data_IF_235587430043
#
_entry.id   IF_235587430043
#
_cell.length_a   1.000
_cell.length_b   1.000
_cell.length_c   1.000
_cell.angle_alpha   90.00
_cell.angle_beta   90.00
_cell.angle_gamma   90.00
#
_symmetry.space_group_name_H-M   'P 1'
#
loop_
_entity.id
_entity.type
_entity.pdbx_description
1 polymer ?
#
# COMPACT_ATOMS: atom_id res chain seq x y z
N UNK A 1 -5.13 0.98 -15.42
CA UNK A 1 -3.69 1.40 -15.01
C UNK A 1 -2.77 0.32 -14.95
N UNK A 2 -3.20 -0.68 -14.19
CA UNK A 2 -2.00 -1.91 -14.58
C UNK A 2 -2.44 -3.36 -14.83
N UNK A 3 -2.14 -3.83 -15.57
CA UNK A 3 -2.45 -5.03 -16.13
C UNK A 3 -1.49 -6.33 -16.20
N UNK A 4 -1.95 -7.19 -15.19
CA UNK A 4 -0.87 -8.41 -14.72
C UNK A 4 -1.43 -9.63 -16.00
N UNK A 5 -0.85 -10.47 -16.25
CA UNK A 5 -1.31 -11.58 -17.05
C UNK A 5 -0.51 -12.87 -16.85
N UNK A 6 -0.88 -13.73 -16.29
CA UNK A 6 0.26 -14.79 -16.05
C UNK A 6 1.37 -14.31 -15.64
N UNK A 7 1.80 -13.88 -14.64
CA UNK A 7 3.13 -13.66 -13.86
C UNK A 7 3.71 -14.41 -13.19
N UNK A 8 5.46 -14.98 -13.81
CA UNK A 8 5.37 -15.95 -12.89
C UNK A 8 7.44 -15.58 -12.96
N UNK A 9 7.53 -15.46 -11.43
CA UNK A 9 8.95 -15.10 -10.93
C UNK A 9 9.35 -15.95 -10.21
N UNK A 10 10.82 -16.62 -10.61
CA UNK A 10 11.48 -17.26 -9.86
C UNK A 10 13.29 -16.76 -9.55
N UNK A 11 13.47 -16.39 -8.27
CA UNK A 11 14.42 -16.32 -8.01
C UNK A 11 15.39 -17.75 -7.54
N UNK A 12 16.73 -17.33 -8.65
CA UNK A 12 18.04 -18.04 -8.78
C UNK A 12 18.77 -17.88 -7.79
N UNK A 13 18.87 -19.09 -7.25
CA UNK A 13 20.41 -18.85 -6.16
C UNK A 13 21.34 -19.92 -6.92
N UNK A 14 22.70 -18.93 -6.56
CA UNK A 14 23.58 -18.98 -6.97
C UNK A 14 25.15 -19.51 -6.24
N UNK A 15 26.04 -20.10 -6.52
CA UNK A 15 26.54 -20.63 -5.30
C UNK A 15 28.03 -19.21 -6.18
N UNK A 16 28.99 -19.44 -4.90
CA UNK A 16 30.22 -18.75 -5.23
C UNK A 16 30.49 -18.44 -6.31
N UNK A 17 30.83 -19.18 -7.12
CA UNK A 17 31.07 -19.43 -8.74
C UNK A 17 30.05 -19.25 -9.34
N UNK A 18 29.24 -18.78 -9.04
CA UNK A 18 27.55 -18.26 -9.90
C UNK A 18 26.93 -19.00 -10.65
N UNK A 19 27.24 -20.33 -10.57
CA UNK A 19 26.14 -21.54 -10.97
C UNK A 19 25.04 -21.57 -10.48
N UNK A 20 23.84 -21.77 -11.41
CA UNK A 20 22.20 -21.91 -10.29
C UNK A 20 22.73 -23.06 -9.74
N UNK A 21 22.32 -23.34 -8.58
CA UNK A 21 22.06 -24.52 -7.54
C UNK A 21 20.53 -24.86 -7.67
N UNK A 22 19.80 -23.50 -8.17
CA UNK A 22 18.38 -23.95 -7.27
C UNK A 22 17.43 -22.89 -8.14
N UNK A 23 16.25 -22.22 -7.80
CA UNK A 23 15.19 -21.48 -8.08
C UNK A 23 14.28 -22.27 -6.64
N UNK A 24 13.38 -20.69 -6.87
CA UNK A 24 12.53 -20.35 -5.73
C UNK A 24 11.14 -19.56 -6.77
N UNK A 25 10.23 -20.29 -6.42
CA UNK A 25 8.78 -19.39 -7.52
C UNK A 25 8.73 -18.36 -6.35
N UNK A 26 8.94 -17.40 -6.32
CA UNK A 26 8.41 -15.95 -5.49
C UNK A 26 6.49 -15.55 -5.93
N UNK A 27 6.23 -15.73 -7.58
CA UNK A 27 4.90 -15.42 -7.78
C UNK A 27 4.58 -16.60 -8.94
N UNK A 28 3.46 -16.90 -8.82
CA UNK A 28 2.75 -18.45 -9.61
C UNK A 28 1.91 -17.69 -10.29
N UNK A 29 1.77 -17.41 -11.45
CA UNK A 29 0.77 -17.17 -12.92
C UNK A 29 -0.63 -16.85 -11.87
N UNK A 30 0.51 -15.21 -11.53
CA UNK A 30 -0.52 -14.00 -10.64
C UNK A 30 -1.27 -13.03 -12.21
N UNK A 31 -2.86 -13.20 -12.09
CA UNK A 31 -3.56 -12.30 -12.91
C UNK A 31 -4.83 -10.76 -12.17
N UNK A 32 -4.05 -9.58 -12.00
CA UNK A 32 -4.27 -8.89 -11.89
C UNK A 32 -4.73 -7.48 -12.38
N UNK A 33 -5.80 -6.88 -12.49
CA UNK A 33 -6.32 -5.86 -13.35
C UNK A 33 -6.21 -4.84 -12.04
N UNK A 34 -6.05 -3.43 -11.82
CA UNK A 34 -5.98 -1.84 -10.92
C UNK A 34 -6.35 -0.93 -12.17
N UNK A 35 -7.13 -0.18 -11.72
CA UNK A 35 -8.24 0.67 -12.50
C UNK A 35 -7.16 2.01 -12.39
N UNK A 36 -7.40 2.75 -12.90
CA UNK A 36 -7.05 4.58 -12.64
C UNK A 36 -8.11 4.70 -11.55
N UNK A 37 -7.39 6.09 -10.64
CA UNK A 37 -8.02 6.18 -9.32
C UNK A 37 -8.75 5.39 -8.09
N UNK A 38 -8.49 3.94 -8.85
CA UNK A 38 -8.49 2.96 -7.47
C UNK A 38 -7.73 2.63 -6.47
N UNK A 39 -8.61 2.18 -4.93
CA UNK A 39 -7.52 2.07 -3.91
C UNK A 39 -7.66 0.41 -3.58
N UNK A 40 -6.35 -0.22 -3.79
CA UNK A 40 -6.46 -1.64 -3.89
C UNK A 40 -5.48 -2.36 -2.20
N UNK A 41 -6.18 -3.13 -1.54
CA UNK A 41 -5.01 -3.56 -0.57
C UNK A 41 -4.67 -5.03 -1.24
N UNK A 42 -3.42 -5.13 -0.73
CA UNK A 42 -2.77 -6.67 -1.00
C UNK A 42 -2.20 -7.21 0.51
N UNK A 43 -2.75 -8.54 0.96
CA UNK A 43 -2.49 -8.86 2.34
C UNK A 43 -2.00 -10.44 1.82
N UNK A 44 -1.16 -10.69 2.67
CA UNK A 44 -0.35 -11.90 2.82
C UNK A 44 0.37 -12.42 3.81
N UNK A 45 0.42 -13.60 4.47
CA UNK A 45 1.87 -13.49 5.01
C UNK A 45 3.56 -13.21 5.04
N UNK A 46 4.27 -13.31 5.41
CA UNK A 46 5.18 -13.21 4.96
C UNK A 46 5.98 -14.32 4.05
N UNK A 47 6.55 -13.82 2.80
CA UNK A 47 7.21 -14.57 1.92
C UNK A 47 5.78 -15.19 1.07
N UNK A 48 4.73 -14.45 0.78
CA UNK A 48 3.96 -14.80 0.17
C UNK A 48 3.75 -14.32 -1.18
N UNK A 49 4.76 -13.72 -1.35
CA UNK A 49 5.01 -12.98 -2.71
C UNK A 49 4.90 -11.28 -2.99
N UNK A 50 4.10 -10.55 -2.27
CA UNK A 50 3.83 -9.35 -2.38
C UNK A 50 4.35 -8.19 -2.63
N UNK A 51 5.75 -8.21 -2.02
CA UNK A 51 7.04 -7.45 -2.29
C UNK A 51 7.22 -7.50 -3.71
N UNK A 52 7.03 -9.04 -4.26
CA UNK A 52 7.99 -9.41 -5.02
C UNK A 52 7.01 -8.38 -6.53
N UNK A 53 5.36 -9.25 -5.95
CA UNK A 53 4.38 -8.07 -7.20
C UNK A 53 4.62 -6.97 -7.24
N UNK A 54 4.77 -6.21 -6.34
CA UNK A 54 5.01 -4.50 -5.82
C UNK A 54 6.05 -4.00 -6.90
N UNK A 55 7.30 -4.84 -6.82
CA UNK A 55 8.59 -4.80 -7.74
C UNK A 55 8.53 -5.07 -8.88
N UNK A 56 8.11 -6.05 -9.48
CA UNK A 56 7.37 -6.03 -10.63
C UNK A 56 6.47 -5.03 -11.27
N UNK A 57 5.39 -4.02 -10.63
CA UNK A 57 4.52 -2.98 -11.05
C UNK A 57 5.57 -1.99 -11.30
N UNK A 58 6.54 -1.74 -10.40
CA UNK A 58 7.70 -0.53 -10.82
C UNK A 58 8.60 -1.03 -11.41
N UNK A 59 8.96 -1.86 -12.32
CA UNK A 59 9.94 -2.61 -13.35
C UNK A 59 11.24 -2.38 -12.20
N UNK A 60 10.99 -2.86 -10.91
CA UNK A 60 12.35 -3.15 -10.22
C UNK A 60 12.76 -4.50 -10.56
N UNK A 61 11.84 -5.16 -10.73
CA UNK A 61 11.92 -6.86 -11.29
C UNK A 61 11.43 -7.06 -12.95
N UNK A 62 12.18 -7.54 -13.39
CA UNK A 62 11.63 -8.93 -14.95
C UNK A 62 10.92 -9.91 -14.73
N UNK A 63 9.45 -9.94 -15.18
CA UNK A 63 8.99 -11.31 -15.53
C UNK A 63 10.02 -12.43 -15.87
N UNK A 64 9.37 -13.71 -14.81
CA UNK A 64 10.39 -14.87 -15.79
C UNK A 64 9.49 -15.58 -16.58
N UNK A 65 8.17 -15.32 -16.77
CA UNK A 65 7.02 -15.47 -17.49
C UNK A 65 6.17 -14.58 -17.31
N UNK A 66 4.96 -14.39 -18.55
CA UNK A 66 4.20 -13.56 -18.45
C UNK A 66 4.23 -11.78 -18.87
N UNK A 67 3.87 -11.31 -18.46
CA UNK A 67 3.48 -9.62 -18.78
C UNK A 67 2.55 -8.70 -17.73
N UNK A 68 3.55 -7.97 -17.56
CA UNK A 68 3.13 -6.26 -16.87
C UNK A 68 3.02 -5.14 -17.64
N UNK A 69 2.20 -4.64 -17.58
CA UNK A 69 1.52 -3.57 -18.08
C UNK A 69 1.62 -2.31 -17.35
N UNK A 70 2.06 -1.43 -17.31
CA UNK A 70 1.55 -0.04 -16.22
C UNK A 70 1.52 1.12 -17.27
N UNK A 71 0.21 1.80 -16.87
CA UNK A 71 -0.31 2.77 -17.69
C UNK A 71 0.44 2.57 -19.58
N UNK A 72 -0.36 1.60 -20.21
CA UNK A 72 0.17 0.98 -21.30
C UNK A 72 1.78 0.56 -21.86
N UNK A 73 2.63 0.56 -20.86
CA UNK A 73 4.11 0.27 -20.75
C UNK A 73 3.92 -1.22 -20.48
N UNK A 74 5.05 -1.89 -21.67
CA UNK A 74 5.74 -2.79 -20.64
C UNK A 74 6.61 -2.68 -20.49
N UNK A 75 6.66 -3.18 -18.78
CA UNK A 75 7.14 -3.52 -17.83
C UNK A 75 9.07 -4.18 -18.31
N UNK A 76 8.92 -5.19 -18.95
CA UNK A 76 10.16 -6.13 -19.63
C UNK A 76 10.51 -5.27 -21.00
N UNK A 77 10.12 -3.88 -21.05
CA UNK A 77 10.79 -3.20 -22.14
C UNK A 77 11.64 -2.34 -21.21
N UNK A 78 12.81 -2.18 -21.56
CA UNK A 78 13.92 -1.35 -21.48
C UNK A 78 14.00 -0.01 -20.79
N UNK A 79 13.30 0.85 -22.35
CA UNK A 79 13.24 2.00 -23.40
C UNK A 79 12.07 2.60 -21.90
N UNK A 80 11.06 1.80 -21.93
CA UNK A 80 10.02 2.71 -20.98
C UNK A 80 10.02 2.32 -19.00
N UNK A 81 11.36 1.76 -18.51
CA UNK A 81 11.22 2.21 -17.70
C UNK A 81 11.79 3.21 -16.91
N UNK A 82 12.26 4.10 -17.03
CA UNK A 82 12.51 5.34 -16.68
C UNK A 82 10.83 6.06 -16.30
N UNK A 83 9.88 5.93 -17.30
CA UNK A 83 8.77 6.18 -17.15
C UNK A 83 7.33 5.66 -16.79
N UNK A 84 7.93 4.46 -16.59
CA UNK A 84 6.68 3.36 -15.62
C UNK A 84 7.39 3.56 -14.40
N UNK A 85 8.71 4.28 -13.58
CA UNK A 85 9.25 4.49 -12.25
C UNK A 85 8.28 6.01 -12.02
N UNK A 86 8.70 6.84 -13.47
CA UNK A 86 7.83 7.96 -12.74
C UNK A 86 6.35 7.76 -12.51
N UNK A 87 5.85 7.13 -13.73
CA UNK A 87 3.84 6.73 -13.25
C UNK A 87 3.69 5.63 -11.93
N UNK A 88 4.35 5.28 -11.94
CA UNK A 88 4.04 4.33 -10.42
C UNK A 88 5.18 4.25 -9.41
N UNK A 89 5.43 5.43 -8.86
CA UNK A 89 6.06 5.62 -7.56
C UNK A 89 6.16 4.32 -6.75
N UNK A 90 7.47 4.52 -5.73
CA UNK A 90 7.47 2.92 -4.81
C UNK A 90 7.64 4.11 -3.23
N UNK A 91 7.29 3.23 -2.31
CA UNK A 91 7.19 3.73 -1.09
C UNK A 91 7.75 2.43 -0.40
N UNK A 92 9.33 2.11 0.19
CA UNK A 92 9.74 0.87 0.54
C UNK A 92 8.81 0.77 2.36
N UNK A 93 9.10 -0.55 2.70
CA UNK A 93 8.93 -0.72 4.12
C UNK A 93 9.71 0.13 5.19
N UNK A 94 11.29 0.42 4.72
CA UNK A 94 12.11 1.00 5.32
C UNK A 94 12.68 2.06 4.87
N UNK A 95 11.81 3.47 5.48
CA UNK A 95 12.24 4.78 5.01
C UNK A 95 13.83 5.01 5.11
N UNK A 96 14.45 4.82 6.03
CA UNK A 96 16.07 4.91 5.92
C UNK A 96 16.83 4.49 4.79
N UNK A 97 16.51 3.56 3.86
CA UNK A 97 16.95 2.81 2.63
C UNK A 97 16.04 4.05 1.24
N UNK A 98 15.73 4.60 1.86
CA UNK A 98 14.89 5.37 0.65
C UNK A 98 15.78 6.83 0.63
N UNK A 99 15.32 7.95 2.10
CA UNK A 99 15.95 8.90 2.35
C UNK A 99 17.51 8.74 2.19
N UNK A 100 17.16 10.12 1.19
CA UNK A 100 18.75 10.29 0.83
C UNK A 100 19.70 11.68 0.93
N UNK A 101 18.54 12.52 1.48
CA UNK A 101 18.79 14.44 1.80
C UNK A 101 19.01 14.20 3.01
N UNK A 102 19.91 15.22 3.15
CA UNK A 102 20.47 15.62 4.40
C UNK A 102 19.24 16.43 5.22
N UNK A 103 18.43 17.37 4.53
CA UNK A 103 17.32 18.28 4.35
C UNK A 103 15.99 17.85 3.63
N UNK A 104 14.68 17.60 5.22
CA UNK A 104 13.57 16.72 4.02
C UNK A 104 13.38 17.61 3.32
N UNK A 105 13.68 18.61 2.61
CA UNK A 105 13.04 19.93 1.51
C UNK A 105 13.47 19.29 0.23
N UNK A 106 14.93 19.03 0.26
CA UNK A 106 15.87 18.70 -0.35
C UNK A 106 16.04 17.13 -0.75
N UNK A 107 15.68 16.18 0.21
CA UNK A 107 15.23 15.05 -0.25
C UNK A 107 13.43 14.65 -0.89
N UNK A 108 12.54 15.59 -0.52
CA UNK A 108 11.45 15.33 -1.46
C UNK A 108 11.70 16.34 -2.80
N UNK A 109 12.33 16.83 -2.88
CA UNK A 109 12.61 17.81 -4.47
C UNK A 109 13.55 17.18 -5.42
N UNK A 110 14.52 16.07 -4.47
CA UNK A 110 15.13 15.07 -5.34
C UNK A 110 14.60 13.88 -6.60
N UNK A 111 13.51 13.81 -6.42
CA UNK A 111 12.67 13.36 -7.86
C UNK A 111 12.60 13.85 -8.55
N UNK A 112 11.78 15.03 -8.79
CA UNK A 112 11.24 16.09 -9.74
C UNK A 112 13.05 16.69 -10.17
N UNK A 113 14.00 17.13 -9.44
CA UNK A 113 15.09 17.39 -9.94
C UNK A 113 15.89 16.35 -10.80
N UNK A 114 15.88 14.87 -10.63
CA UNK A 114 16.17 14.21 -11.86
C UNK A 114 15.26 13.71 -12.71
N UNK A 115 14.36 13.80 -12.49
CA UNK A 115 13.38 14.45 -13.62
C UNK A 115 13.43 15.46 -14.97
N UNK A 116 14.46 16.68 -14.50
CA UNK A 116 14.76 17.64 -15.18
C UNK A 116 13.78 18.86 -15.13
N UNK A 117 12.95 18.58 -13.96
CA UNK A 117 11.52 19.49 -13.34
C UNK A 117 12.39 20.71 -13.57
N UNK A 118 11.86 22.46 -13.71
CA UNK A 118 12.55 23.63 -13.55
C UNK A 118 12.16 23.81 -12.39
N UNK A 119 13.63 24.81 -11.48
CA UNK A 119 13.60 24.89 -9.87
C UNK A 119 12.80 25.48 -9.39
N UNK A 120 11.77 26.64 -10.27
CA UNK A 120 10.75 26.65 -9.75
C UNK A 120 9.09 25.87 -9.04
N UNK A 121 9.47 25.11 -10.55
CA UNK A 121 8.29 24.25 -10.01
C UNK A 121 8.12 22.90 -9.44
N UNK A 122 9.72 22.74 -9.22
CA UNK A 122 10.67 21.75 -7.59
C UNK A 122 9.82 22.07 -6.68
N UNK A 123 10.23 23.79 -5.87
CA UNK A 123 9.72 23.96 -5.08
C UNK A 123 8.29 24.31 -4.46
N UNK A 124 7.15 24.28 -5.96
CA UNK A 124 5.82 24.10 -5.65
C UNK A 124 5.43 22.62 -5.12
N UNK A 125 5.85 21.89 -5.78
CA UNK A 125 5.81 20.29 -5.78
C UNK A 125 5.95 19.93 -4.25
N UNK A 126 7.36 20.42 -3.96
CA UNK A 126 7.62 20.20 -2.63
C UNK A 126 7.05 20.52 -1.51
N UNK A 127 6.92 22.36 -1.32
CA UNK A 127 5.61 22.60 -1.02
C UNK A 127 4.50 21.89 -0.73
N UNK A 128 3.96 21.54 -2.02
CA UNK A 128 2.51 21.06 -1.94
C UNK A 128 2.81 19.47 -1.46
N UNK A 129 3.18 18.57 -1.83
CA UNK A 129 3.83 17.27 -1.11
C UNK A 129 3.92 17.23 0.51
N UNK A 130 4.91 18.08 1.21
CA UNK A 130 4.75 18.56 2.49
C UNK A 130 3.40 18.98 3.28
N UNK A 131 2.54 19.39 2.59
CA UNK A 131 0.95 20.23 2.94
C UNK A 131 0.04 18.35 3.06
N UNK A 132 0.40 18.38 2.06
CA UNK A 132 -0.38 16.55 1.76
C UNK A 132 -0.19 15.35 2.73
N UNK A 133 1.43 15.71 3.02
CA UNK A 133 1.07 15.00 4.29
C UNK A 133 1.47 14.96 5.40
N UNK A 134 0.91 16.48 5.92
CA UNK A 134 1.26 17.15 6.94
C UNK A 134 2.52 17.29 7.75
N UNK A 135 3.43 17.67 7.29
CA UNK A 135 5.00 17.57 7.76
C UNK A 135 5.48 19.18 7.50
N UNK A 136 4.79 20.07 6.52
CA UNK A 136 5.28 21.34 6.38
C UNK A 136 6.28 22.35 7.52
N UNK A 137 5.79 21.86 8.39
CA UNK A 137 6.79 22.40 9.72
C UNK A 137 8.23 21.36 9.61
N UNK A 138 8.27 20.43 9.04
CA UNK A 138 9.58 19.62 9.39
C UNK A 138 10.69 20.16 7.89
N UNK A 139 10.27 20.68 7.15
CA UNK A 139 10.77 21.18 5.67
C UNK A 139 12.44 20.90 6.10
N UNK A 140 13.02 21.80 7.19
CA UNK A 140 13.91 22.47 7.59
C UNK A 140 15.13 21.52 8.21
N UNK A 141 14.13 20.30 8.34
CA UNK A 141 15.36 19.58 9.74
C UNK A 141 15.75 18.33 8.91
N UNK A 142 16.76 17.94 9.31
CA UNK A 142 17.32 16.48 9.20
C UNK A 142 16.45 15.38 9.35
N UNK A 143 16.65 14.44 8.38
CA UNK A 143 16.04 13.06 8.36
C UNK A 143 16.57 12.23 9.63
N UNK A 144 17.40 12.75 10.13
CA UNK A 144 18.13 11.84 11.36
C UNK A 144 17.21 12.30 12.71
N UNK A 145 16.71 13.16 12.74
CA UNK A 145 15.84 14.18 13.69
C UNK A 145 14.97 13.29 13.82
N UNK A 146 13.81 12.70 12.87
CA UNK A 146 12.54 12.54 12.72
C UNK A 146 12.56 11.10 13.08
N UNK A 147 11.11 10.89 13.62
CA UNK A 147 10.46 9.89 14.02
C UNK A 147 10.16 8.90 13.21
N UNK A 148 10.27 7.52 12.91
CA UNK A 148 9.96 6.40 12.00
C UNK A 148 8.76 7.15 11.38
N UNK A 149 7.60 7.61 11.40
CA UNK A 149 6.21 7.39 10.77
C UNK A 149 6.32 8.95 10.26
N UNK A 150 7.34 10.14 10.62
CA UNK A 150 7.73 11.31 10.15
C UNK A 150 8.77 11.04 8.82
N UNK A 151 9.94 10.52 9.30
CA UNK A 151 10.46 9.52 7.97
C UNK A 151 9.33 9.20 6.77
N UNK A 152 8.39 8.55 7.25
CA UNK A 152 7.96 7.56 6.07
C UNK A 152 6.79 8.93 5.66
N UNK A 153 6.81 9.41 6.34
CA UNK A 153 5.66 10.45 5.33
C UNK A 153 6.88 11.46 4.26
N UNK A 154 8.12 11.69 4.54
CA UNK A 154 9.07 11.95 4.11
C UNK A 154 9.35 11.23 2.61
N UNK A 155 9.37 10.29 3.01
CA UNK A 155 9.49 8.83 1.99
C UNK A 155 7.83 9.21 0.56
N UNK A 156 7.09 9.56 1.36
CA UNK A 156 5.71 9.66 0.46
C UNK A 156 5.89 10.75 -0.03
N UNK A 157 5.96 11.96 0.51
CA UNK A 157 6.29 13.22 0.07
C UNK A 157 7.27 13.46 -1.15
N UNK A 158 8.64 12.67 -1.10
CA UNK A 158 9.21 12.41 -2.01
C UNK A 158 8.91 11.87 -3.69
N UNK A 159 7.91 10.79 -3.25
CA UNK A 159 6.72 10.10 -3.93
C UNK A 159 6.35 10.84 -4.85
N UNK A 160 5.10 11.62 -3.70
CA UNK A 160 4.01 12.56 -4.10
C UNK A 160 4.67 13.58 -5.22
N UNK A 161 5.67 14.12 -4.97
CA UNK A 161 6.62 14.99 -5.76
C UNK A 161 7.06 15.24 -7.50
N UNK A 162 7.02 13.89 -7.06
CA UNK A 162 7.27 13.43 -8.92
C UNK A 162 5.34 13.52 -9.75
N UNK A 163 4.68 13.86 -8.87
CA UNK A 163 3.20 13.71 -9.56
C UNK A 163 3.28 12.09 -10.25
N UNK A 164 3.02 11.03 -9.24
CA UNK A 164 2.76 10.02 -10.16
C UNK A 164 1.42 9.55 -10.28
N UNK A 165 1.06 9.04 -11.37
CA UNK A 165 -0.75 8.18 -11.03
C UNK A 165 -1.10 6.89 -10.73
N UNK A 166 0.14 6.45 -9.74
CA UNK A 166 -0.02 5.04 -9.12
C UNK A 166 1.09 5.40 -7.96
N UNK A 167 0.51 5.45 -6.47
CA UNK A 167 1.75 5.51 -5.35
C UNK A 167 1.76 3.93 -4.94
N UNK A 168 2.90 2.99 -4.93
CA UNK A 168 2.60 1.34 -4.36
C UNK A 168 3.30 1.72 -2.75
N UNK A 169 2.69 1.84 -1.99
CA UNK A 169 2.88 1.64 -0.52
C UNK A 169 3.51 -0.08 0.23
N UNK A 170 4.77 -0.46 0.19
CA UNK A 170 5.23 -1.57 0.82
C UNK A 170 5.54 -1.80 2.55
N UNK A 171 3.88 -2.39 2.75
CA UNK A 171 4.00 -2.13 4.49
C UNK A 171 4.47 -1.03 5.39
N UNK A 172 3.97 0.30 4.29
CA UNK A 172 4.35 1.47 4.97
C UNK A 172 4.17 2.15 6.02
N UNK A 173 3.57 0.80 7.10
CA UNK A 173 3.31 1.18 8.12
C UNK A 173 3.41 0.01 9.39
N UNK A 174 4.70 -0.66 9.14
CA UNK A 174 5.09 -2.08 9.55
C UNK A 174 6.08 -1.64 11.14
N UNK A 175 6.97 -0.59 10.77
CA UNK A 175 7.79 -0.15 11.70
C UNK A 175 7.02 1.51 12.69
N UNK A 176 6.08 1.49 12.43
CA UNK A 176 5.10 2.74 13.50
C UNK A 176 4.23 2.36 14.37
N UNK A 177 4.38 2.91 15.32
CA UNK A 177 3.37 3.23 16.55
C UNK A 177 1.99 3.40 15.94
N UNK A 178 0.75 3.14 16.71
CA UNK A 178 -0.36 3.41 16.19
C UNK A 178 -0.79 4.22 15.78
N UNK A 179 -0.27 5.84 16.45
CA UNK A 179 -0.41 7.03 16.14
C UNK A 179 0.11 7.86 14.50
N UNK A 180 1.25 7.09 14.29
CA UNK A 180 1.93 7.05 12.91
C UNK A 180 1.36 6.01 11.69
N UNK A 181 0.52 5.05 12.53
CA UNK A 181 -0.19 4.33 10.99
C UNK A 181 -1.08 4.95 10.93
N UNK A 182 -2.27 5.49 11.42
CA UNK A 182 -3.35 6.27 10.96
C UNK A 182 -2.99 7.62 10.38
N UNK A 183 -2.17 7.97 10.90
CA UNK A 183 -1.43 9.40 10.29
C UNK A 183 -1.14 8.90 8.58
N UNK A 184 -0.52 7.88 7.95
CA UNK A 184 0.42 7.22 6.94
C UNK A 184 -0.91 6.93 6.14
N UNK A 185 -2.08 6.24 6.70
CA UNK A 185 -3.17 5.67 6.37
C UNK A 185 -4.12 6.77 5.82
N UNK A 186 -4.32 8.21 6.76
CA UNK A 186 -5.08 9.19 6.37
C UNK A 186 -4.06 9.76 5.43
N UNK A 187 -3.18 10.08 5.28
CA UNK A 187 -2.37 10.45 4.38
C UNK A 187 -2.75 10.13 2.84
N UNK A 188 -2.80 8.69 2.42
CA UNK A 188 -2.75 7.61 1.28
C UNK A 188 -4.04 7.76 0.85
N UNK A 189 -5.31 7.58 2.27
CA UNK A 189 -6.40 8.27 1.34
C UNK A 189 -7.10 9.51 0.72
N UNK A 190 -6.50 10.48 1.60
CA UNK A 190 -6.45 11.82 0.88
C UNK A 190 -5.49 11.87 -0.51
N UNK A 191 -4.91 11.20 -0.55
CA UNK A 191 -3.84 11.03 -2.09
C UNK A 191 -5.05 10.28 -3.39
N UNK A 192 -5.50 9.49 -2.15
CA UNK A 192 -6.63 8.52 -3.74
C UNK A 192 -7.94 9.64 -4.30
N UNK A 193 -8.51 10.39 -2.68
CA UNK A 193 -9.68 10.64 -2.74
C UNK A 193 -10.08 12.08 -3.55
N UNK A 194 -8.75 13.01 -3.35
CA UNK A 194 -8.78 14.57 -3.72
C UNK A 194 -7.64 14.75 -5.11
N UNK A 195 -6.65 13.85 -4.83
CA UNK A 195 -5.70 13.97 -5.83
C UNK A 195 -6.13 12.53 -7.22
N UNK A 196 -6.71 11.65 -6.65
CA UNK A 196 -7.22 10.95 -7.85
C UNK A 196 -6.35 9.69 -8.15
N UNK A 197 -5.33 9.48 -7.33
CA UNK A 197 -3.92 8.79 -7.30
C UNK A 197 -4.25 7.40 -7.03
N UNK A 198 -4.19 6.60 -7.72
CA UNK A 198 -4.37 5.02 -7.92
C UNK A 198 -3.14 4.25 -6.62
N UNK A 199 -4.01 3.41 -5.42
CA UNK A 199 -2.99 3.17 -4.45
C UNK A 199 -2.87 1.92 -4.44
N UNK A 200 -1.60 1.55 -4.32
CA UNK A 200 -1.61 -0.18 -4.43
C UNK A 200 -1.15 -0.43 -2.43
N UNK A 201 -1.71 -0.37 -1.61
CA UNK A 201 -1.29 -1.08 -0.58
C UNK A 201 -0.92 -2.05 -0.11
N UNK A 202 0.35 -2.69 -0.03
CA UNK A 202 0.30 -3.36 0.96
C UNK A 202 0.62 -3.38 2.30
N UNK A 203 0.19 -4.46 3.00
CA UNK A 203 -0.40 -4.57 4.33
C UNK A 203 -0.38 -6.29 5.18
N UNK A 204 -0.02 -6.08 6.40
CA UNK A 204 -0.77 -7.18 7.13
C UNK A 204 -1.39 -6.69 8.31
N UNK A 205 -1.95 -5.55 8.72
CA UNK A 205 -2.62 -5.16 9.38
C UNK A 205 -4.35 -4.89 8.56
N UNK A 206 -4.88 -5.99 9.04
CA UNK A 206 -6.33 -6.14 8.25
C UNK A 206 -7.55 -4.91 8.48
N UNK A 207 -6.79 -3.62 9.90
CA UNK A 207 -7.44 -2.79 9.42
C UNK A 207 -7.05 -1.61 8.66
N UNK A 208 -6.03 -1.63 8.01
CA UNK A 208 -5.53 -0.74 6.72
C UNK A 208 -6.81 -1.23 5.95
N UNK A 209 -6.44 -2.20 5.48
CA UNK A 209 -7.18 -2.98 4.58
C UNK A 209 -8.72 -2.32 3.27
N UNK A 210 -9.60 -2.07 5.15
CA UNK A 210 -11.26 -2.14 5.28
C UNK A 210 -11.37 -0.61 4.42
N UNK A 211 -10.35 -0.22 4.12
CA UNK A 211 -10.50 1.33 3.62
C UNK A 211 -10.53 0.89 1.88
N UNK A 212 -9.65 -0.37 1.75
CA UNK A 212 -9.43 -0.28 -0.09
C UNK A 212 -11.13 -0.53 -0.91
N UNK A 213 -11.30 -0.21 -1.96
CA UNK A 213 -11.75 -0.14 -2.80
C UNK A 213 -11.92 -1.92 -3.19
N UNK A 214 -11.11 -2.51 -3.02
CA UNK A 214 -10.84 -3.84 -3.14
C UNK A 214 -9.20 -4.59 -2.84
N UNK A 215 -9.42 -6.13 -2.34
CA UNK A 215 -8.43 -6.16 -1.30
C UNK A 215 -8.10 -7.92 -1.99
N UNK A 216 -6.74 -7.90 -2.31
CA UNK A 216 -6.32 -8.97 -2.72
C UNK A 216 -5.52 -9.92 -2.15
N UNK A 217 -5.65 -11.69 -1.71
CA UNK A 217 -4.83 -11.77 -0.34
C UNK A 217 -4.09 -13.20 -1.17
N UNK A 218 -2.74 -12.84 -1.22
CA UNK A 218 -1.89 -13.30 -1.88
C UNK A 218 -1.78 -14.91 -0.28
N UNK A 219 -1.30 -16.07 -1.27
CA UNK A 219 -0.49 -17.19 -0.72
C UNK A 219 0.08 -17.94 -1.23
N UNK A 220 1.43 -18.36 -1.07
CA UNK A 220 2.81 -18.83 -1.80
C UNK A 220 2.63 -18.38 -3.27
N UNK A 221 2.80 -17.36 -3.51
CA UNK A 221 3.28 -16.17 -4.77
C UNK A 221 1.34 -16.45 -5.89
N UNK A 222 0.90 -16.63 -5.63
CA UNK A 222 -0.88 -17.01 -5.76
C UNK A 222 -1.25 -16.12 -5.80
N UNK A 223 -2.99 -15.73 -6.50
CA UNK A 223 -3.62 -14.39 -5.34
C UNK A 223 -4.62 -15.78 -4.95
N UNK A 224 -4.72 -16.29 -3.76
CA UNK A 224 -6.04 -16.98 -3.05
C UNK A 224 -7.80 -16.50 -3.16
N UNK A 225 -7.46 -15.19 -2.56
CA UNK A 225 -8.99 -14.73 -2.65
C UNK A 225 -8.96 -13.26 -3.19
N UNK A 226 -9.97 -12.75 -3.63
CA UNK A 226 -10.44 -10.79 -3.75
C UNK A 226 -11.26 -10.64 -3.96
N UNK A 227 -12.32 -9.71 -3.64
CA UNK A 227 -12.71 -8.56 -3.73
C UNK A 227 -13.43 -7.48 -2.84
N UNK A 228 -14.43 -6.85 -2.32
CA UNK A 228 -14.31 -5.86 -1.39
C UNK A 228 -13.85 -6.19 -0.32
N UNK A 229 -13.47 -5.57 0.55
CA UNK A 229 -13.07 -5.60 2.45
C UNK A 229 -13.98 -6.53 2.98
N UNK A 230 -15.01 -6.41 2.98
CA UNK A 230 -16.20 -6.76 3.18
C UNK A 230 -16.71 -8.26 3.04
N UNK A 231 -16.41 -8.27 1.39
CA UNK A 231 -16.67 -9.58 0.96
C UNK A 231 -15.62 -10.79 1.70
N UNK A 232 -14.10 -10.49 1.57
CA UNK A 232 -12.75 -10.88 2.00
C UNK A 232 -13.03 -11.04 3.51
N UNK A 233 -13.72 -10.38 4.25
CA UNK A 233 -13.49 -10.31 5.53
C UNK A 233 -14.03 -10.85 6.24
N UNK A 234 -15.33 -11.35 5.20
CA UNK A 234 -16.63 -12.13 5.75
C UNK A 234 -16.77 -13.32 5.73
N UNK A 235 -15.55 -13.50 5.17
CA UNK A 235 -15.26 -15.41 5.16
C UNK A 235 -13.98 -15.51 6.40
N UNK A 236 -14.14 -15.57 7.25
CA UNK A 236 -13.36 -15.57 8.46
C UNK A 236 -12.30 -16.80 8.67
N UNK A 237 -12.99 -18.03 8.22
CA UNK A 237 -12.81 -19.17 8.29
C UNK A 237 -11.58 -19.22 7.39
N UNK A 238 -11.82 -18.82 6.01
CA UNK A 238 -10.69 -19.08 4.63
C UNK A 238 -9.78 -18.26 4.72
N UNK A 239 -9.94 -16.76 5.46
CA UNK A 239 -8.71 -16.10 6.20
C UNK A 239 -8.06 -16.90 7.15
N UNK A 240 -8.24 -17.56 8.33
CA UNK A 240 -8.02 -18.11 8.63
C UNK A 240 -6.89 -19.47 8.56
N UNK A 241 -7.53 -20.36 7.64
CA UNK A 241 -7.14 -21.32 6.39
C UNK A 241 -5.67 -20.48 5.64
N UNK A 242 -5.67 -19.41 5.69
CA UNK A 242 -4.62 -18.53 4.73
C UNK A 242 -3.28 -17.98 6.22
N UNK A 243 -4.03 -18.63 6.92
CA UNK A 243 -3.05 -17.88 8.27
C UNK A 243 -2.87 -16.34 8.46
N UNK A 244 -3.90 -15.46 8.00
CA UNK A 244 -4.55 -14.43 8.22
C UNK A 244 -5.46 -14.27 9.15
N UNK A 245 -5.49 -13.27 9.83
CA UNK A 245 -6.84 -12.67 10.89
C UNK A 245 -7.31 -12.23 10.24
N UNK A 246 -8.98 -11.47 10.81
CA UNK A 246 -9.63 -10.75 9.92
C UNK A 246 -9.70 -9.20 11.12
N UNK A 247 -10.20 -8.01 11.16
CA UNK A 247 -10.52 -6.78 11.64
C UNK A 247 -11.43 -7.37 12.85
N UNK A 248 -10.83 -7.21 14.43
CA UNK A 248 -10.71 -7.12 15.59
C UNK A 248 -12.09 -7.46 15.28
N UNK A 249 -13.28 -6.34 15.01
CA UNK A 249 -14.30 -6.46 14.95
C UNK A 249 -15.06 -7.25 14.84
N UNK A 250 -14.92 -7.06 13.53
CA UNK A 250 -15.53 -8.21 12.33
C UNK A 250 -15.16 -10.10 13.08
N UNK A 251 -14.42 -10.25 14.02
CA UNK A 251 -14.41 -11.50 14.42
C UNK A 251 -15.11 -11.56 15.08
N UNK A 252 -15.40 -10.35 16.12
CA UNK A 252 -16.48 -10.36 17.30
C UNK A 252 -17.65 -10.24 16.92
N UNK A 253 -18.39 -9.99 15.62
CA UNK A 253 -19.36 -9.91 14.71
C UNK A 253 -19.80 -11.49 14.44
N UNK A 254 -18.74 -12.13 13.83
CA UNK A 254 -18.87 -13.28 13.47
C UNK A 254 -18.68 -14.06 14.77
N UNK A 255 -18.21 -13.92 15.75
CA UNK A 255 -18.42 -15.03 16.94
C UNK A 255 -19.92 -14.75 17.84
N UNK A 256 -20.70 -13.66 17.37
CA UNK A 256 -21.91 -13.25 18.13
C UNK A 256 -22.44 -13.89 17.16
N UNK A 257 -23.04 -13.64 16.03
CA UNK A 257 -23.42 -14.37 14.96
C UNK A 257 -23.53 -16.39 15.23
N UNK A 258 -22.31 -16.89 15.35
CA UNK A 258 -22.24 -18.04 15.59
C UNK A 258 -23.07 -18.62 17.32
N UNK A 259 -23.09 -17.71 18.45
CA UNK A 259 -23.83 -17.49 19.16
C UNK A 259 -24.97 -17.37 19.00
N UNK A 260 -25.72 -17.03 18.10
CA UNK A 260 -27.14 -17.25 18.02
C UNK A 260 -27.53 -15.40 17.48
N UNK A 261 -27.36 -14.18 17.52
CA UNK A 261 -27.31 -13.01 17.45
C UNK A 261 -27.38 -12.90 15.73
N UNK A 262 -28.66 -11.93 15.34
CA UNK A 262 -28.77 -11.38 14.28
C UNK A 262 -27.84 -10.13 13.89
N UNK A 263 -27.00 -10.65 12.97
CA UNK A 263 -25.98 -9.60 12.75
C UNK A 263 -25.72 -9.77 11.58
N UNK A 264 -25.74 -8.36 11.02
CA UNK A 264 -24.93 -8.79 9.48
C UNK A 264 -23.80 -9.32 9.02
N UNK A 265 -22.86 -10.22 7.87
CA UNK A 265 -21.78 -10.30 7.79
C UNK A 265 -20.89 -9.65 7.70
N UNK A 266 -20.01 -9.67 7.89
CA UNK A 266 -18.62 -8.80 6.91
C UNK A 266 -18.88 -7.18 7.63
N UNK A 267 -18.93 -7.44 9.10
CA UNK A 267 -19.05 -5.80 9.89
C UNK A 267 -17.41 -5.78 9.80
N UNK A 268 -16.99 -3.83 9.49
CA UNK A 268 -15.76 -3.85 9.40
C UNK A 268 -15.18 -2.73 10.80
N UNK A 269 -16.04 -2.32 11.21
CA UNK A 269 -15.63 -1.20 11.96
C UNK A 269 -16.67 -1.20 13.18
N UNK A 270 -15.83 -0.77 14.27
CA UNK A 270 -16.86 -0.73 15.70
C UNK A 270 -18.29 -0.16 15.81
N UNK A 271 -18.41 1.19 14.76
CA UNK A 271 -19.53 2.18 15.03
C UNK A 271 -20.51 1.01 13.83
N UNK A 272 -20.28 0.41 12.87
CA UNK A 272 -21.18 -0.43 12.82
C UNK A 272 -21.48 -1.97 13.31
N UNK A 273 -21.07 -2.32 13.81
CA UNK A 273 -21.36 -3.31 15.28
C UNK A 273 -21.80 -2.51 16.23
N UNK A 274 -22.24 -1.57 16.76
CA UNK A 274 -22.54 -0.57 17.53
C UNK A 274 -23.99 -0.32 17.09
N UNK A 275 -24.03 0.14 15.81
CA UNK A 275 -25.38 0.44 14.84
C UNK A 275 -26.21 -1.02 14.69
N UNK A 276 -25.93 -2.09 14.39
CA UNK A 276 -26.15 -3.65 14.06
C UNK A 276 -26.56 -4.37 15.78
N UNK A 277 -26.04 -3.90 16.80
CA UNK A 277 -26.27 -4.20 18.26
C UNK A 277 -27.35 -3.04 18.42
N UNK A 278 -28.00 -2.05 18.14
CA UNK A 278 -29.05 -0.94 18.43
C UNK A 278 -28.24 0.09 19.58
N UNK A 279 -26.95 -0.10 19.69
CA UNK A 279 -25.63 0.30 20.73
C UNK A 279 -25.68 2.27 20.39
N UNK A 280 -26.63 2.64 19.47
CA UNK A 280 -26.74 4.17 18.76
C UNK A 280 -27.00 5.13 20.79
N UNK A 281 -25.49 5.54 20.94
CA UNK A 281 -26.19 6.42 22.12
C UNK A 281 -26.51 7.54 21.58
N UNK A 282 -27.51 8.09 22.13
CA UNK A 282 -28.20 9.36 22.58
C UNK A 282 -27.84 9.93 23.07
N UNK A 283 -26.99 10.53 21.78
CA UNK A 283 -25.59 11.87 21.88
C UNK A 283 -25.78 13.21 21.88
N UNK A 284 -27.63 13.68 21.95
CA UNK A 284 -28.31 14.99 21.42
C UNK A 284 -28.88 15.03 22.70
N UNK A 285 -28.85 14.96 23.74
CA UNK A 285 -29.59 15.51 25.17
C UNK A 285 -28.66 16.53 26.13
N UNK A 286 -27.22 16.56 25.84
CA UNK A 286 -26.66 17.47 26.49
C UNK A 286 -26.04 18.75 26.19
N UNK A 287 -26.47 19.43 25.18
CA UNK A 287 -26.37 20.70 24.89
C UNK A 287 -27.33 21.70 24.82
N UNK A 288 -28.36 21.21 25.50
CA UNK A 288 -29.60 22.15 25.69
C UNK A 288 -29.59 21.78 27.45
N UNK A 289 -29.10 22.67 28.07
CA UNK A 289 -29.33 22.49 29.81
C UNK A 289 -27.88 23.98 29.79
#
# INVERSE_FOLDING_TARGET
MIQIRNLIHDYLRRDEEGNVEGSHRAIDHVNLDVHPGEFIAILGHNGSGKSTLAKHINALLYPTEGTVVVDGMNTADEQNLWKIRQEAGMVFQNPDNQIIGQVVEEDVGFGPENMGVPTEEIWERVNESLRIVEIEHLRKKSPNRLSGGQKQRVSIAGVIAMHPKCIILDEPTAMLDPSGRKEVIRAARALNKVEDITIILITHYMEEAIYADRVFVMDEGRIAMQGTPREVFSDVDRMKELRLDVPQVTLLADELRRKGLDLPAGILTADELADALGLKEETDVRKQA
#
